data_IF_687949236446
#
_entry.id   IF_687949236446
#
_cell.length_a   1.000
_cell.length_b   1.000
_cell.length_c   1.000
_cell.angle_alpha   90.00
_cell.angle_beta   90.00
_cell.angle_gamma   90.00
#
_symmetry.space_group_name_H-M   'P 1'
#
loop_
_entity.id
_entity.type
_entity.pdbx_description
1 polymer ?
#
# COMPACT_ATOMS: atom_id res chain seq x y z
N UNK A 1 -6.59 -7.64 12.77
CA UNK A 1 -6.00 -7.39 14.28
C UNK A 1 -5.49 -5.74 13.38
N UNK A 2 -6.39 -4.87 13.73
CA UNK A 2 -6.21 -3.57 13.17
C UNK A 2 -5.03 -2.88 14.20
N UNK A 3 -4.03 -2.49 12.87
CA UNK A 3 -2.76 -1.85 13.56
C UNK A 3 -2.72 -0.37 14.28
N UNK A 4 -2.39 -0.91 15.77
CA UNK A 4 -3.01 0.76 16.30
C UNK A 4 -1.98 1.90 15.33
N UNK A 5 -2.44 3.16 14.83
CA UNK A 5 -2.02 4.17 14.61
C UNK A 5 -0.98 4.55 15.81
N UNK A 6 -0.01 4.77 15.51
CA UNK A 6 1.13 6.09 16.15
C UNK A 6 0.25 7.05 16.79
N UNK A 7 -0.68 7.08 17.83
CA UNK A 7 -1.70 8.03 18.37
C UNK A 7 -0.63 8.33 19.70
N UNK A 8 0.55 8.27 19.17
CA UNK A 8 0.91 9.46 20.50
C UNK A 8 0.72 10.65 20.29
N UNK A 9 0.39 11.47 20.92
CA UNK A 9 -0.04 13.15 21.05
C UNK A 9 1.04 13.74 20.38
N UNK A 10 0.82 14.39 19.41
CA UNK A 10 2.28 15.53 18.94
C UNK A 10 2.76 16.36 19.48
N UNK A 11 4.10 15.80 19.64
CA UNK A 11 4.88 16.90 21.14
C UNK A 11 5.34 18.41 20.07
N UNK A 12 5.46 18.35 19.00
CA UNK A 12 5.21 19.56 17.80
C UNK A 12 4.47 20.96 18.36
N UNK A 13 5.23 21.92 18.59
CA UNK A 13 4.48 22.94 18.80
C UNK A 13 3.84 23.64 17.69
N UNK A 14 3.06 22.98 17.31
CA UNK A 14 1.71 23.92 15.93
C UNK A 14 1.56 25.13 16.33
N UNK A 15 1.91 26.10 17.12
CA UNK A 15 1.27 27.07 17.10
C UNK A 15 2.59 28.15 16.84
N UNK A 16 3.85 27.48 16.90
CA UNK A 16 4.84 28.47 16.60
C UNK A 16 5.33 27.97 15.14
N UNK A 17 4.85 26.62 14.59
CA UNK A 17 5.32 26.61 13.02
C UNK A 17 4.02 27.19 12.21
N UNK A 18 3.01 27.84 12.83
CA UNK A 18 1.75 28.14 11.86
C UNK A 18 2.27 29.31 11.81
N UNK A 19 3.21 30.42 12.90
CA UNK A 19 3.68 31.94 12.73
C UNK A 19 4.96 32.12 12.58
N UNK A 20 5.47 31.10 12.17
CA UNK A 20 6.88 30.83 11.34
C UNK A 20 6.90 31.33 10.15
N UNK A 21 7.91 32.18 9.80
CA UNK A 21 7.96 32.64 8.21
C UNK A 21 9.19 32.09 7.63
N UNK A 22 8.84 31.65 6.40
CA UNK A 22 9.56 30.63 5.61
C UNK A 22 11.49 30.91 5.47
N UNK A 23 11.75 32.51 5.58
CA UNK A 23 12.76 32.86 5.62
C UNK A 23 13.58 32.70 7.12
N UNK A 24 12.52 32.35 8.23
CA UNK A 24 13.35 32.17 9.71
C UNK A 24 13.62 29.80 9.20
N UNK A 25 13.35 29.86 8.31
CA UNK A 25 13.50 28.01 8.41
C UNK A 25 14.79 28.19 7.86
N UNK A 26 15.23 27.27 8.65
CA UNK A 26 16.99 26.46 8.62
C UNK A 26 17.00 25.82 7.81
N UNK A 27 17.66 25.85 6.63
CA UNK A 27 17.75 24.92 5.75
C UNK A 27 19.63 24.62 5.88
N UNK A 28 19.95 23.15 5.90
CA UNK A 28 21.07 22.85 5.94
C UNK A 28 21.15 21.56 4.82
N UNK A 29 22.68 21.23 5.00
CA UNK A 29 23.04 20.60 3.25
C UNK A 29 22.38 19.23 3.19
N UNK A 30 21.90 19.16 4.70
CA UNK A 30 20.92 17.48 4.86
C UNK A 30 19.57 17.94 4.66
N UNK A 31 19.23 18.90 4.96
CA UNK A 31 17.74 19.36 4.52
C UNK A 31 17.52 20.75 3.70
N UNK A 32 17.76 20.56 2.62
CA UNK A 32 17.71 21.79 1.37
C UNK A 32 16.50 22.21 0.93
N UNK A 33 16.17 23.19 0.79
CA UNK A 33 15.19 23.47 0.03
C UNK A 33 14.61 22.53 -1.08
N UNK A 34 13.19 22.21 -1.18
CA UNK A 34 12.87 21.32 -2.26
C UNK A 34 12.99 22.06 -3.51
N UNK A 35 13.53 21.05 -4.42
CA UNK A 35 14.00 21.57 -5.75
C UNK A 35 12.81 20.85 -6.81
N UNK A 36 11.57 21.88 -7.14
CA UNK A 36 10.67 21.36 -7.94
C UNK A 36 10.90 20.26 -9.20
N UNK A 37 12.00 20.92 -9.96
CA UNK A 37 12.58 20.12 -10.94
C UNK A 37 12.98 18.36 -10.56
N UNK A 38 13.83 18.51 -9.57
CA UNK A 38 13.77 17.38 -8.73
C UNK A 38 12.45 16.36 -8.53
N UNK A 39 11.43 17.10 -8.03
CA UNK A 39 9.77 16.74 -7.41
C UNK A 39 9.20 16.22 -9.13
N UNK A 40 9.31 17.36 -9.39
CA UNK A 40 8.67 16.46 -11.15
C UNK A 40 9.23 15.56 -12.08
N UNK A 41 11.02 15.05 -11.87
CA UNK A 41 11.72 14.26 -12.14
C UNK A 41 11.82 13.52 -11.23
N UNK A 42 10.90 13.16 -10.43
CA UNK A 42 10.84 12.22 -9.49
C UNK A 42 10.28 11.06 -10.25
N UNK A 43 11.13 10.01 -10.27
CA UNK A 43 10.77 8.87 -11.09
C UNK A 43 10.05 7.67 -9.99
N UNK A 44 8.72 7.91 -10.68
CA UNK A 44 7.35 6.98 -10.27
C UNK A 44 7.97 5.76 -10.67
N UNK A 45 8.84 4.92 -10.01
CA UNK A 45 9.25 4.00 -10.09
C UNK A 45 9.73 3.19 -11.24
N UNK A 46 10.37 3.63 -12.25
CA UNK A 46 10.74 3.07 -13.39
C UNK A 46 11.12 1.49 -13.54
N UNK A 47 10.56 0.73 -14.06
CA UNK A 47 11.00 -1.02 -13.83
C UNK A 47 10.09 -1.80 -13.33
N UNK A 48 8.80 -1.13 -12.77
CA UNK A 48 7.68 -2.30 -11.96
C UNK A 48 6.80 -2.44 -13.23
N UNK A 49 6.91 -3.77 -13.76
CA UNK A 49 5.88 -4.17 -14.57
C UNK A 49 4.65 -4.51 -14.00
N UNK A 50 3.52 -3.68 -14.77
CA UNK A 50 2.15 -3.41 -13.88
C UNK A 50 2.07 -5.13 -13.61
N UNK A 51 1.43 -5.51 -12.71
CA UNK A 51 0.83 -6.76 -12.22
C UNK A 51 0.11 -7.43 -13.39
N UNK A 52 -0.60 -8.52 -13.63
CA UNK A 52 -1.41 -8.61 -14.51
C UNK A 52 -2.43 -8.41 -14.09
N UNK A 53 -3.42 -7.46 -14.57
CA UNK A 53 -4.71 -7.64 -13.95
C UNK A 53 -5.55 -8.76 -13.44
N UNK A 54 -6.39 -8.64 -12.49
CA UNK A 54 -7.75 -9.67 -12.33
C UNK A 54 -9.39 -9.05 -13.12
N UNK A 55 -9.45 -10.15 -13.45
CA UNK A 55 -10.65 -10.05 -13.82
C UNK A 55 -11.33 -10.52 -12.73
N UNK A 56 -12.45 -9.06 -12.35
CA UNK A 56 -13.88 -9.74 -11.33
C UNK A 56 -14.88 -10.51 -12.05
N UNK A 57 -15.33 -11.92 -11.60
CA UNK A 57 -15.62 -12.59 -12.06
C UNK A 57 -17.05 -13.29 -11.26
N UNK A 58 -18.29 -13.68 -11.79
CA UNK A 58 -19.36 -14.09 -10.81
C UNK A 58 -19.38 -15.57 -11.07
N UNK A 59 -18.63 -16.56 -9.98
CA UNK A 59 -18.77 -18.12 -9.91
C UNK A 59 -19.30 -18.34 -8.85
N UNK A 60 -19.66 -19.70 -8.78
CA UNK A 60 -20.53 -19.93 -7.78
C UNK A 60 -19.44 -21.47 -6.95
N UNK A 61 -19.73 -21.07 -6.11
CA UNK A 61 -18.82 -22.37 -5.11
C UNK A 61 -19.32 -22.89 -4.02
N UNK A 62 -19.04 -24.03 -4.17
CA UNK A 62 -19.56 -24.80 -2.51
C UNK A 62 -19.56 -24.22 -1.24
N UNK A 63 -20.81 -24.06 -0.73
CA UNK A 63 -20.90 -23.49 0.98
C UNK A 63 -19.40 -24.23 1.88
N UNK A 64 -19.69 -25.27 1.39
CA UNK A 64 -18.76 -25.76 2.81
C UNK A 64 -17.07 -25.45 2.10
N UNK A 65 -16.61 -25.75 0.92
CA UNK A 65 -15.24 -25.28 0.35
C UNK A 65 -15.15 -23.62 0.88
N UNK A 66 -16.04 -22.89 0.50
CA UNK A 66 -15.92 -21.13 0.78
C UNK A 66 -15.87 -20.72 2.97
N UNK A 67 -16.27 -21.92 2.92
CA UNK A 67 -16.22 -21.84 4.88
C UNK A 67 -14.73 -22.22 4.95
N UNK A 68 -14.29 -23.50 4.71
CA UNK A 68 -13.11 -23.97 4.77
C UNK A 68 -11.96 -23.31 4.43
N UNK A 69 -12.27 -22.14 2.93
CA UNK A 69 -11.36 -20.80 2.97
C UNK A 69 -11.50 -19.94 3.71
N UNK A 70 -12.66 -19.59 4.36
CA UNK A 70 -12.59 -18.59 5.08
C UNK A 70 -12.03 -18.33 6.72
N UNK A 71 -12.31 -19.69 6.88
CA UNK A 71 -11.64 -20.03 8.50
C UNK A 71 -10.40 -20.16 8.32
N UNK A 72 -9.47 -20.37 7.65
CA UNK A 72 -7.93 -20.25 6.99
C UNK A 72 -7.63 -18.25 7.05
N UNK A 73 -8.67 -17.67 7.51
CA UNK A 73 -7.99 -16.37 7.44
C UNK A 73 -8.65 -15.25 6.52
N UNK A 74 -8.06 -14.07 6.69
CA UNK A 74 -7.43 -12.92 5.77
C UNK A 74 -7.08 -13.68 4.58
N UNK A 75 -7.51 -13.03 3.07
CA UNK A 75 -7.16 -12.98 1.80
C UNK A 75 -7.29 -14.51 1.46
N UNK A 76 -8.51 -15.33 1.58
CA UNK A 76 -9.40 -16.09 1.41
C UNK A 76 -9.35 -16.56 0.21
N UNK A 77 -9.76 -15.04 -0.53
CA UNK A 77 -9.90 -15.19 -2.27
C UNK A 77 -8.64 -15.35 -2.93
N UNK A 78 -7.95 -15.07 -2.83
CA UNK A 78 -6.30 -15.40 -3.22
C UNK A 78 -5.74 -16.60 -2.98
N UNK A 79 -6.07 -17.15 -1.85
CA UNK A 79 -6.16 -18.69 -1.71
C UNK A 79 -7.06 -19.08 -2.47
N UNK A 80 -7.88 -18.77 -2.87
CA UNK A 80 -8.93 -19.92 -3.75
C UNK A 80 -7.99 -19.57 -5.57
N UNK A 81 -7.90 -18.49 -5.91
CA UNK A 81 -7.13 -17.65 -6.89
C UNK A 81 -5.78 -18.87 -6.80
N UNK A 82 -4.90 -19.19 -6.25
CA UNK A 82 -3.88 -20.04 -5.79
C UNK A 82 -3.69 -20.99 -6.29
N UNK A 83 -5.07 -22.11 -5.70
CA UNK A 83 -5.52 -23.37 -6.13
C UNK A 83 -6.33 -23.35 -7.37
N UNK A 84 -6.49 -22.11 -8.44
CA UNK A 84 -7.03 -22.33 -9.43
C UNK A 84 -5.42 -22.39 -10.02
N UNK A 85 -4.72 -21.95 -10.41
CA UNK A 85 -3.43 -21.56 -10.77
C UNK A 85 -2.70 -23.13 -10.83
N UNK A 86 -2.93 -23.47 -9.54
CA UNK A 86 -1.81 -24.77 -9.43
C UNK A 86 -2.85 -25.63 -10.37
N UNK A 87 -4.30 -26.12 -10.12
CA UNK A 87 -4.82 -26.95 -11.06
C UNK A 87 -4.17 -26.63 -12.58
N UNK A 88 -4.77 -25.01 -13.32
CA UNK A 88 -4.17 -25.38 -14.47
C UNK A 88 -3.18 -25.63 -14.81
N UNK A 89 -2.12 -25.14 -13.96
CA UNK A 89 -0.34 -25.46 -14.58
C UNK A 89 -0.01 -26.77 -14.42
N UNK A 90 -1.09 -27.26 -13.80
CA UNK A 90 -0.99 -29.24 -13.69
C UNK A 90 -1.59 -29.74 -14.82
N UNK A 91 -2.44 -28.96 -15.24
CA UNK A 91 -3.48 -29.80 -16.31
C UNK A 91 -3.50 -29.34 -17.61
N UNK A 92 -2.14 -28.86 -17.85
CA UNK A 92 -1.43 -28.22 -19.07
C UNK A 92 -0.24 -28.90 -19.59
#
# INVERSE_FOLDING_TARGET
MKRKSSSETSKTDWARLKTMKDEDIDLTPDHPEADIDHIRNGIVRHGLRPAPGKTSVSLRIDTDVLEWFKSQGPGYQVKINAVLKAFRDASV
#
